data_IF_074658022443
#
_entry.id   IF_074658022443
#
_cell.length_a   1.000
_cell.length_b   1.000
_cell.length_c   1.000
_cell.angle_alpha   90.00
_cell.angle_beta   90.00
_cell.angle_gamma   90.00
#
_symmetry.space_group_name_H-M   'P 1'
#
loop_
_entity.id
_entity.type
_entity.pdbx_description
1 polymer ?
#
# COMPACT_ATOMS: atom_id res chain seq x y z
N UNK A 1 19.40 -3.35 27.01
CA UNK A 1 19.66 -2.92 25.27
C UNK A 1 18.23 -3.95 24.66
N UNK A 2 17.26 -3.27 24.18
CA UNK A 2 16.44 -4.16 23.45
C UNK A 2 15.05 -3.68 22.47
N UNK A 3 15.08 -2.31 22.35
CA UNK A 3 14.32 -1.52 21.59
C UNK A 3 14.53 -0.51 20.54
N UNK A 4 15.58 0.05 20.74
CA UNK A 4 15.99 0.95 20.04
C UNK A 4 16.02 0.59 18.18
N UNK A 5 16.88 -0.60 18.41
CA UNK A 5 17.10 -1.62 17.48
C UNK A 5 16.18 -1.52 16.33
N UNK A 6 14.76 -2.32 16.81
CA UNK A 6 14.04 -2.63 16.01
C UNK A 6 13.30 -1.49 15.47
N UNK A 7 13.53 0.38 15.82
CA UNK A 7 13.19 1.46 15.65
C UNK A 7 14.32 1.90 13.50
N UNK A 8 15.75 1.26 14.61
CA UNK A 8 16.41 2.14 13.87
C UNK A 8 16.70 1.01 12.65
N UNK A 9 16.75 -0.07 12.61
CA UNK A 9 16.53 -1.05 11.54
C UNK A 9 15.16 -1.26 11.22
N UNK A 10 14.02 -0.97 11.07
CA UNK A 10 12.79 -0.59 10.39
C UNK A 10 13.45 1.14 9.56
N UNK A 11 14.27 2.08 10.05
CA UNK A 11 14.26 2.85 9.05
C UNK A 11 14.82 3.22 8.23
N UNK A 12 16.13 2.07 8.41
CA UNK A 12 17.52 1.70 7.79
C UNK A 12 16.51 0.52 6.86
N UNK A 13 16.09 -0.37 6.98
CA UNK A 13 15.02 -1.28 5.68
C UNK A 13 14.24 0.05 4.94
N UNK A 14 13.46 0.73 5.69
CA UNK A 14 12.68 1.85 5.08
C UNK A 14 13.65 2.78 3.86
N UNK A 15 14.78 3.22 4.30
CA UNK A 15 15.26 4.32 3.77
C UNK A 15 16.79 3.63 2.77
N UNK A 16 16.78 2.34 2.61
CA UNK A 16 17.59 1.27 1.50
C UNK A 16 16.94 0.90 0.74
N UNK A 17 17.03 1.00 -0.19
CA UNK A 17 16.39 0.01 -1.54
C UNK A 17 16.92 -1.06 -1.13
N UNK A 18 15.52 -2.36 -1.19
CA UNK A 18 15.92 -4.10 -0.71
C UNK A 18 16.99 -4.24 -1.98
N UNK A 19 18.33 -5.29 -1.37
CA UNK A 19 18.98 -5.47 -2.29
C UNK A 19 18.60 -6.82 -3.16
N UNK A 20 18.25 -6.16 -4.35
CA UNK A 20 17.46 -7.49 -4.99
C UNK A 20 18.16 -7.01 -6.33
N UNK A 21 18.61 -8.00 -6.98
CA UNK A 21 18.42 -8.74 -8.22
C UNK A 21 17.67 -8.08 -9.53
N UNK A 22 17.80 -7.98 -10.62
CA UNK A 22 16.77 -7.05 -11.29
C UNK A 22 15.56 -8.21 -11.87
N UNK A 23 15.07 -9.26 -11.24
CA UNK A 23 14.68 -9.94 -11.24
C UNK A 23 13.18 -9.66 -9.96
N UNK A 24 13.63 -9.12 -8.97
CA UNK A 24 13.49 -8.63 -7.85
C UNK A 24 12.45 -7.15 -8.16
N UNK A 25 13.61 -6.39 -9.06
CA UNK A 25 13.04 -5.16 -9.69
C UNK A 25 12.32 -5.13 -10.15
N UNK A 26 11.79 -6.04 -11.25
CA UNK A 26 10.45 -6.16 -11.82
C UNK A 26 9.69 -7.11 -11.63
N UNK A 27 9.71 -8.09 -11.12
CA UNK A 27 8.63 -9.10 -10.25
C UNK A 27 7.75 -7.78 -8.48
N UNK A 28 8.31 -7.34 -8.16
CA UNK A 28 7.89 -6.77 -7.30
C UNK A 28 7.69 -5.18 -7.44
N UNK A 29 8.90 -4.63 -7.74
CA UNK A 29 8.93 -3.53 -8.53
C UNK A 29 8.34 -2.83 -9.75
N UNK A 30 7.77 -3.73 -10.39
CA UNK A 30 7.32 -3.51 -11.64
C UNK A 30 5.59 -4.27 -11.70
N UNK A 31 5.48 -5.25 -11.83
CA UNK A 31 4.37 -6.33 -11.59
C UNK A 31 3.47 -5.97 -10.66
N UNK A 32 4.02 -6.19 -9.21
CA UNK A 32 3.27 -6.31 -7.88
C UNK A 32 2.88 -4.86 -7.99
N UNK A 33 3.63 -3.69 -8.05
CA UNK A 33 2.98 -2.41 -8.11
C UNK A 33 2.17 -1.94 -8.55
N UNK A 34 2.06 -2.67 -10.61
CA UNK A 34 1.00 -2.20 -10.91
C UNK A 34 -0.27 -3.10 -10.78
N UNK A 35 0.07 -4.34 -10.36
CA UNK A 35 -1.30 -4.85 -9.80
C UNK A 35 -1.64 -4.24 -8.79
N UNK A 36 -1.08 -3.89 -7.80
CA UNK A 36 -2.06 -3.04 -6.23
C UNK A 36 -2.46 -1.47 -6.70
N UNK A 37 -1.61 -0.68 -7.87
CA UNK A 37 -2.31 0.64 -7.65
C UNK A 37 -3.01 0.42 -8.95
N UNK A 38 -2.79 -0.64 -10.28
CA UNK A 38 -4.12 -0.56 -11.02
C UNK A 38 -5.32 -1.17 -10.35
N UNK A 39 -5.81 -1.99 -9.03
CA UNK A 39 -6.73 -2.35 -8.29
C UNK A 39 -7.05 -0.97 -7.05
N UNK A 40 -6.31 -0.56 -6.37
CA UNK A 40 -6.75 1.20 -6.01
C UNK A 40 -7.06 1.99 -6.71
N UNK A 41 -6.57 2.31 -7.88
CA UNK A 41 -6.65 3.05 -8.65
C UNK A 41 -8.44 2.98 -9.67
N UNK A 42 -8.63 1.38 -9.92
CA UNK A 42 -9.82 0.95 -10.27
C UNK A 42 -11.19 1.28 -9.00
N UNK A 43 -10.56 0.78 -8.04
CA UNK A 43 -11.28 1.03 -6.63
C UNK A 43 -11.82 3.13 -6.84
N UNK A 44 -11.24 3.56 -7.22
CA UNK A 44 -11.49 5.05 -6.87
C UNK A 44 -12.53 5.55 -8.27
N UNK A 45 -12.51 5.23 -9.14
CA UNK A 45 -12.91 4.96 -10.72
C UNK A 45 -14.49 4.55 -10.56
N UNK A 46 -14.47 3.36 -10.28
CA UNK A 46 -15.09 2.20 -9.84
C UNK A 46 -16.71 2.59 -9.00
N UNK A 47 -15.69 3.82 -7.82
CA UNK A 47 -16.68 3.46 -6.53
C UNK A 47 -16.78 2.49 -5.58
N UNK A 48 -16.41 1.28 -6.28
CA UNK A 48 -16.38 -0.26 -5.49
C UNK A 48 -15.45 -0.34 -5.01
N UNK A 49 -15.06 -1.27 -4.07
CA UNK A 49 -14.06 -1.91 -3.47
C UNK A 49 -14.34 -3.68 -2.78
N UNK A 50 -13.58 -4.60 -3.04
CA UNK A 50 -13.89 -5.72 -2.26
C UNK A 50 -12.78 -6.34 -1.92
N UNK A 51 -12.78 -6.00 -0.33
CA UNK A 51 -11.96 -6.02 0.76
C UNK A 51 -11.89 -7.01 1.44
N UNK A 52 -11.38 -7.95 2.54
CA UNK A 52 -11.12 -9.04 3.04
C UNK A 52 -12.31 -8.55 4.57
N UNK A 53 -13.05 -9.27 4.64
CA UNK A 53 -14.08 -8.87 6.18
C UNK A 53 -13.19 -9.25 7.39
N UNK A 54 -12.35 -8.50 8.02
CA UNK A 54 -11.42 -8.98 9.09
C UNK A 54 -12.88 -8.56 10.44
N UNK A 55 -13.68 -8.24 10.54
CA UNK A 55 -14.73 -7.96 11.34
C UNK A 55 -14.99 -9.07 11.92
N UNK A 56 -14.95 -10.14 11.53
CA UNK A 56 -15.39 -11.64 12.02
C UNK A 56 -14.24 -12.09 13.15
N UNK A 57 -13.82 -11.85 14.53
CA UNK A 57 -13.45 -13.05 15.33
C UNK A 57 -14.04 -13.99 15.46
N UNK A 58 -12.72 -14.87 14.75
CA UNK A 58 -13.23 -16.23 14.63
C UNK A 58 -13.25 -17.00 13.21
N UNK A 59 -12.66 -18.20 13.02
CA UNK A 59 -12.69 -18.77 11.45
C UNK A 59 -14.20 -18.89 11.24
N UNK A 60 -14.71 -18.56 10.27
CA UNK A 60 -16.28 -18.58 9.42
C UNK A 60 -15.41 -19.99 8.68
N UNK A 61 -16.57 -20.75 8.49
CA UNK A 61 -16.57 -21.73 7.31
C UNK A 61 -15.99 -21.21 6.13
N UNK A 62 -15.05 -21.78 5.46
CA UNK A 62 -14.40 -21.14 4.45
C UNK A 62 -15.99 -21.48 3.16
N UNK A 63 -16.41 -19.92 2.97
CA UNK A 63 -17.37 -20.01 2.12
C UNK A 63 -18.33 -18.76 2.19
N UNK A 64 -18.88 -18.14 3.61
CA UNK A 64 -19.97 -17.26 3.79
C UNK A 64 -19.40 -15.99 4.40
N UNK A 65 -19.06 -14.82 3.89
CA UNK A 65 -18.32 -13.54 4.65
C UNK A 65 -17.11 -13.11 4.57
N UNK A 66 -16.13 -14.00 3.13
CA UNK A 66 -14.92 -13.60 3.87
C UNK A 66 -14.57 -12.13 3.05
N UNK A 67 -14.92 -11.63 1.86
CA UNK A 67 -15.09 -10.44 0.93
C UNK A 67 -16.69 -9.04 1.37
N UNK A 68 -15.94 -8.34 1.73
CA UNK A 68 -16.76 -7.09 2.30
C UNK A 68 -16.76 -6.15 1.03
N UNK A 69 -17.64 -5.90 -0.19
CA UNK A 69 -18.19 -5.01 -0.69
C UNK A 69 -18.27 -3.68 0.26
N UNK A 70 -17.34 -2.69 -0.01
CA UNK A 70 -17.04 -1.19 0.01
C UNK A 70 -17.39 -0.65 -1.32
N UNK A 71 -18.69 0.52 -0.97
CA UNK A 71 -19.14 1.24 -1.93
C UNK A 71 -19.23 3.37 -1.61
N UNK A 72 -18.98 3.92 -2.46
CA UNK A 72 -18.82 4.97 -2.64
C UNK A 72 -17.28 5.58 -2.45
N UNK A 73 -17.83 6.54 -1.06
CA UNK A 73 -16.72 7.89 -0.63
C UNK A 73 -15.51 6.71 0.32
N UNK A 74 -16.32 5.46 0.91
CA UNK A 74 -15.49 4.77 1.14
C UNK A 74 -14.47 3.98 0.91
N UNK A 75 -14.70 3.21 -0.56
CA UNK A 75 -13.89 2.75 -1.23
C UNK A 75 -13.10 3.67 -2.24
N UNK A 76 -13.68 4.62 -2.60
CA UNK A 76 -12.82 5.93 -2.61
C UNK A 76 -11.37 6.26 -2.09
N UNK A 77 -11.79 6.25 -0.92
CA UNK A 77 -10.51 6.59 0.69
C UNK A 77 -10.10 5.17 0.46
N UNK A 78 -10.44 3.70 0.30
CA UNK A 78 -9.90 2.90 0.65
C UNK A 78 -8.84 2.76 -0.91
N UNK A 79 -9.58 2.94 -1.76
CA UNK A 79 -8.29 2.59 -3.19
C UNK A 79 -7.41 3.72 -3.14
N UNK A 80 -7.46 4.95 -2.66
CA UNK A 80 -6.20 5.99 -2.69
C UNK A 80 -5.54 5.46 -1.67
N UNK A 81 -5.61 4.48 -0.60
CA UNK A 81 -4.60 3.93 0.20
C UNK A 81 -3.76 3.03 -0.04
N UNK A 82 -4.47 2.04 -0.87
CA UNK A 82 -4.20 1.35 -1.94
C UNK A 82 -3.24 1.42 -3.22
N UNK A 83 -3.33 2.66 -3.29
CA UNK A 83 -3.00 3.24 -4.91
C UNK A 83 -1.41 3.72 -4.51
N UNK A 84 -1.90 4.31 -2.97
CA UNK A 84 -0.32 4.94 -2.50
C UNK A 84 0.81 4.00 -2.44
N UNK A 85 0.15 2.60 -1.70
CA UNK A 85 1.32 1.46 -1.49
C UNK A 85 1.67 0.95 -2.51
N UNK A 86 0.75 0.80 -3.51
CA UNK A 86 1.35 -0.21 -4.82
C UNK A 86 2.50 1.58 -5.39
N UNK A 87 2.05 2.55 -5.19
CA UNK A 87 3.53 3.51 -5.59
C UNK A 87 4.37 3.37 -4.96
N UNK A 88 4.80 3.39 -3.36
CA UNK A 88 5.81 2.92 -2.60
C UNK A 88 6.50 1.93 -3.05
N UNK A 89 5.87 0.62 -3.32
CA UNK A 89 6.34 -0.39 -3.77
C UNK A 89 7.64 -0.09 -5.02
N UNK A 90 6.50 0.80 -5.99
CA UNK A 90 7.53 0.88 -7.18
C UNK A 90 8.85 1.60 -7.43
N UNK A 91 8.42 2.61 -6.24
CA UNK A 91 9.38 3.75 -5.57
C UNK A 91 10.80 2.33 -5.22
N UNK A 92 10.24 2.22 -4.31
CA UNK A 92 11.11 1.28 -3.45
C UNK A 92 11.88 0.02 -3.87
N UNK A 93 11.48 -0.45 -4.48
CA UNK A 93 11.53 -1.66 -5.85
C UNK A 93 12.26 -1.73 -6.87
N UNK A 94 11.67 -0.74 -7.57
CA UNK A 94 11.81 -0.31 -9.37
C UNK A 94 12.77 0.90 -9.03
N UNK A 95 12.51 2.06 -8.97
CA UNK A 95 13.19 3.10 -8.66
C UNK A 95 14.67 3.19 -7.63
N UNK A 96 14.38 2.52 -6.85
CA UNK A 96 15.97 2.39 -5.69
C UNK A 96 16.52 0.83 -6.57
N UNK A 97 16.52 0.19 -7.30
CA UNK A 97 17.68 -0.89 -7.97
C UNK A 97 17.50 -0.41 -9.87
N UNK A 98 17.04 0.63 -9.80
CA UNK A 98 17.10 1.55 -11.39
C UNK A 98 18.26 2.60 -11.46
N UNK A 99 18.94 2.29 -12.29
CA UNK A 99 20.75 3.18 -12.35
C UNK A 99 20.19 4.57 -12.68
N UNK A 100 19.15 4.62 -12.99
CA UNK A 100 18.85 6.30 -13.58
C UNK A 100 17.36 6.92 -12.58
N UNK A 101 17.14 6.23 -12.21
CA UNK A 101 15.91 6.25 -11.13
C UNK A 101 16.06 6.57 -9.35
N UNK A 102 17.34 6.19 -9.67
CA UNK A 102 17.75 6.01 -8.20
C UNK A 102 17.38 7.27 -7.40
N UNK A 103 18.31 8.03 -7.84
CA UNK A 103 18.97 9.78 -7.33
C UNK A 103 17.33 10.25 -7.18
N UNK A 104 16.12 10.21 -7.27
CA UNK A 104 14.68 10.28 -7.64
C UNK A 104 14.00 9.78 -6.36
N UNK A 105 14.36 8.13 -5.88
CA UNK A 105 13.78 7.07 -5.40
C UNK A 105 12.84 7.49 -3.61
N UNK A 106 13.93 8.09 -3.09
CA UNK A 106 13.87 8.46 -1.88
C UNK A 106 12.84 9.56 -1.75
N UNK A 107 12.93 10.67 -2.65
CA UNK A 107 11.75 11.70 -2.51
C UNK A 107 10.67 11.06 -2.90
N UNK A 108 10.67 9.95 -4.08
CA UNK A 108 9.04 9.76 -4.51
C UNK A 108 8.49 8.69 -3.60
N UNK A 109 9.28 7.66 -2.82
CA UNK A 109 9.15 7.08 -1.96
C UNK A 109 8.40 7.82 -0.67
N UNK A 110 8.57 8.74 -0.10
CA UNK A 110 8.34 9.21 0.80
C UNK A 110 7.11 10.35 0.50
N UNK A 111 6.89 10.73 -0.64
CA UNK A 111 5.86 11.03 -1.00
C UNK A 111 4.54 10.31 -0.76
N UNK A 112 4.86 9.23 -1.61
CA UNK A 112 4.08 8.09 -1.28
C UNK A 112 3.65 7.58 -0.06
N UNK A 113 4.47 7.44 0.93
CA UNK A 113 4.32 7.38 2.37
C UNK A 113 3.55 8.41 2.74
N UNK A 114 3.91 9.65 2.60
CA UNK A 114 2.72 10.95 2.94
C UNK A 114 1.59 10.38 2.79
N UNK A 115 1.61 9.86 1.60
CA UNK A 115 0.16 9.50 0.70
C UNK A 115 -0.91 8.08 1.52
N UNK A 116 0.02 7.28 1.81
CA UNK A 116 -0.21 6.33 2.78
C UNK A 116 -0.87 7.14 4.02
N UNK A 117 -0.64 7.82 4.53
CA UNK A 117 -0.79 8.32 6.33
C UNK A 117 -2.03 9.36 5.59
N UNK A 118 -1.61 10.57 4.96
CA UNK A 118 -3.42 11.21 4.48
C UNK A 118 -3.90 9.80 4.19
N UNK A 119 -3.83 9.18 3.00
CA UNK A 119 -4.70 8.50 2.77
C UNK A 119 -5.72 7.48 3.87
N UNK A 120 -5.37 6.76 4.92
CA UNK A 120 -5.86 6.38 6.22
C UNK A 120 -6.05 7.14 6.93
N UNK A 121 -5.63 8.79 6.88
CA UNK A 121 -6.27 9.54 8.19
C UNK A 121 -7.74 9.85 7.15
N UNK A 122 -7.72 9.79 5.96
CA UNK A 122 -9.25 10.17 5.08
C UNK A 122 -10.05 9.24 5.18
N UNK A 123 -9.72 7.85 5.46
CA UNK A 123 -10.56 6.71 5.10
C UNK A 123 -11.22 6.26 6.40
N UNK A 124 -10.16 6.50 7.51
CA UNK A 124 -10.41 6.35 9.18
C UNK A 124 -11.98 7.50 9.02
N UNK A 125 -11.65 8.73 8.91
CA UNK A 125 -12.31 10.22 8.92
C UNK A 125 -13.90 9.64 8.29
N UNK A 126 -13.55 9.32 6.97
CA UNK A 126 -14.73 8.72 6.08
C UNK A 126 -15.80 7.48 6.76
N UNK A 127 -15.35 6.25 7.54
CA UNK A 127 -15.44 5.26 8.13
C UNK A 127 -16.14 6.28 9.21
N UNK A 128 -15.35 6.78 10.29
CA UNK A 128 -16.25 7.80 11.36
C UNK A 128 -17.09 8.37 11.12
N UNK A 129 -17.29 9.16 10.20
CA UNK A 129 -18.19 10.63 9.86
C UNK A 129 -19.63 9.97 8.60
N UNK A 130 -19.40 8.82 8.60
CA UNK A 130 -20.56 8.11 7.49
C UNK A 130 -20.97 6.86 8.26
N UNK A 131 -20.76 6.38 9.43
CA UNK A 131 -21.57 5.26 10.07
C UNK A 131 -22.72 6.17 11.23
#
# INVERSE_FOLDING_TARGET
MRHNETLFDFADWLTDPPSGGPIQMWLAGGLLSAVVTTYGTSCCIAQRATTLNITTRGFPSLGRGLWLEISGIHAVTFGSVITCIGLFIHFQWFWGNHKRMFPFHEFAKYGAALGVVVSIIAHAFTMIAHT
#
